data_IF_871509027794
#
_entry.id   IF_871509027794
#
_cell.length_a   1.000
_cell.length_b   1.000
_cell.length_c   1.000
_cell.angle_alpha   90.00
_cell.angle_beta   90.00
_cell.angle_gamma   90.00
#
_symmetry.space_group_name_H-M   'P 1'
#
loop_
_entity.id
_entity.type
_entity.pdbx_description
1 polymer ?
#
# COMPACT_ATOMS: atom_id res chain seq x y z
N UNK A 1 3.46 -19.66 0.29
CA UNK A 1 4.26 -18.63 -0.04
C UNK A 1 3.55 -18.47 -1.50
N UNK A 2 4.28 -16.99 -1.58
CA UNK A 2 3.57 -16.37 -2.84
C UNK A 2 4.67 -16.62 -4.19
N UNK A 3 4.27 -16.05 -5.31
CA UNK A 3 5.43 -16.47 -6.34
C UNK A 3 6.35 -15.07 -6.27
N UNK A 4 7.87 -15.34 -6.58
CA UNK A 4 8.81 -14.21 -6.47
C UNK A 4 8.74 -12.81 -7.60
N UNK A 5 8.03 -13.60 -8.82
CA UNK A 5 6.82 -12.39 -9.63
C UNK A 5 6.55 -11.39 -8.89
N UNK A 6 5.54 -11.69 -7.95
CA UNK A 6 3.93 -11.36 -7.81
C UNK A 6 4.70 -10.42 -6.43
N UNK A 7 5.28 -10.59 -5.82
CA UNK A 7 6.63 -9.97 -4.74
C UNK A 7 7.31 -9.15 -5.49
N UNK A 8 8.21 -9.42 -6.49
CA UNK A 8 8.64 -8.42 -6.85
C UNK A 8 8.03 -7.09 -7.92
N UNK A 9 6.48 -7.56 -8.54
CA UNK A 9 5.62 -6.35 -8.71
C UNK A 9 5.07 -5.27 -7.81
N UNK A 10 5.37 -5.96 -6.48
CA UNK A 10 4.43 -5.41 -6.01
C UNK A 10 5.50 -3.78 -4.79
N UNK A 11 6.60 -4.23 -5.27
CA UNK A 11 7.80 -4.17 -4.46
C UNK A 11 8.04 -2.50 -5.60
N UNK A 12 8.75 -3.01 -6.78
CA UNK A 12 7.94 -2.30 -7.72
C UNK A 12 6.84 -0.87 -7.69
N UNK A 13 5.92 -1.21 -7.76
CA UNK A 13 5.00 -0.16 -7.40
C UNK A 13 4.75 0.43 -6.41
N UNK A 14 5.47 -0.16 -5.03
CA UNK A 14 5.93 0.55 -3.85
C UNK A 14 6.68 1.93 -4.49
N UNK A 15 7.57 1.72 -5.44
CA UNK A 15 8.72 2.54 -5.73
C UNK A 15 8.37 3.67 -6.93
N UNK A 16 7.57 3.06 -7.46
CA UNK A 16 6.80 3.98 -8.58
C UNK A 16 5.51 4.74 -7.87
N UNK A 17 4.84 4.58 -6.70
CA UNK A 17 4.21 5.03 -5.79
C UNK A 17 4.59 6.02 -5.24
N UNK A 18 5.62 6.01 -4.78
CA UNK A 18 6.90 6.80 -3.68
C UNK A 18 7.46 8.18 -4.99
N UNK A 19 7.92 7.67 -6.05
CA UNK A 19 8.32 8.69 -7.00
C UNK A 19 7.59 9.50 -7.36
N UNK A 20 5.96 8.98 -7.65
CA UNK A 20 4.78 10.02 -8.12
C UNK A 20 3.91 10.55 -6.77
N UNK A 21 4.30 10.41 -5.80
CA UNK A 21 3.65 10.75 -4.68
C UNK A 21 2.57 12.00 -4.45
N UNK A 22 4.02 12.79 -4.53
CA UNK A 22 4.02 14.46 -3.79
C UNK A 22 3.44 15.14 -5.36
N UNK A 23 3.52 14.45 -6.71
CA UNK A 23 2.94 15.06 -8.11
C UNK A 23 1.41 15.24 -7.65
N UNK A 24 1.46 13.52 -7.26
CA UNK A 24 0.00 12.78 -7.58
C UNK A 24 -0.87 13.44 -6.58
N UNK A 25 -0.79 13.88 -5.60
CA UNK A 25 -1.32 14.43 -4.11
C UNK A 25 -1.46 16.22 -4.57
N UNK A 26 -0.44 16.86 -5.65
CA UNK A 26 -0.88 17.98 -5.82
C UNK A 26 -2.20 18.04 -7.55
N UNK A 27 -1.98 17.06 -7.92
CA UNK A 27 -2.80 17.24 -8.96
C UNK A 27 -4.27 16.46 -8.23
N UNK A 28 -4.44 15.99 -6.92
CA UNK A 28 -5.42 15.60 -6.64
C UNK A 28 -6.23 16.79 -5.72
N UNK A 29 -5.08 17.67 -5.29
CA UNK A 29 -5.44 18.45 -4.27
C UNK A 29 -6.34 19.52 -5.20
N UNK A 30 -5.74 20.15 -6.62
CA UNK A 30 -6.07 20.62 -7.65
C UNK A 30 -7.17 20.15 -8.39
N UNK A 31 -7.85 19.02 -8.39
CA UNK A 31 -8.91 18.13 -8.75
C UNK A 31 -10.08 18.79 -8.36
N UNK A 32 -10.09 18.42 -6.82
CA UNK A 32 -11.16 18.59 -5.39
C UNK A 32 -11.59 20.18 -5.28
N UNK A 33 -10.38 21.11 -5.76
CA UNK A 33 -10.43 22.29 -5.04
C UNK A 33 -11.73 23.05 -5.39
N UNK A 34 -12.75 23.24 -4.40
CA UNK A 34 -13.81 24.01 -4.73
C UNK A 34 -14.08 25.51 -5.38
N UNK A 35 -13.18 26.07 -5.00
CA UNK A 35 -12.59 27.27 -5.69
C UNK A 35 -12.01 27.42 -6.99
N UNK A 36 -11.72 26.09 -7.85
CA UNK A 36 -10.64 26.21 -9.26
C UNK A 36 -11.59 26.83 -9.88
N UNK A 37 -11.01 26.83 -11.06
CA UNK A 37 -11.21 26.75 -12.24
C UNK A 37 -11.61 25.86 -12.93
N UNK A 38 -12.97 25.53 -13.92
CA UNK A 38 -12.88 24.71 -15.08
C UNK A 38 -12.17 23.74 -16.09
N UNK A 39 -11.39 25.01 -16.26
CA UNK A 39 -9.97 24.78 -16.84
C UNK A 39 -8.76 24.16 -15.76
N UNK A 40 -8.48 24.32 -14.79
CA UNK A 40 -7.58 23.95 -13.41
C UNK A 40 -7.66 22.60 -13.48
N UNK A 41 -9.15 22.46 -12.98
CA UNK A 41 -9.77 20.83 -12.91
C UNK A 41 -9.50 20.14 -13.78
N UNK A 42 -9.56 19.99 -15.05
CA UNK A 42 -9.59 19.82 -16.54
C UNK A 42 -7.72 19.21 -16.50
N UNK A 43 -6.78 20.69 -16.48
CA UNK A 43 -5.74 19.89 -16.79
C UNK A 43 -4.98 19.08 -15.60
N UNK A 44 -5.82 19.34 -14.42
CA UNK A 44 -5.28 18.30 -13.05
C UNK A 44 -6.18 16.92 -14.24
N UNK A 45 -7.04 16.83 -14.00
CA UNK A 45 -8.10 15.42 -14.68
C UNK A 45 -6.83 15.15 -15.44
N UNK A 46 -6.76 15.67 -16.72
CA UNK A 46 -5.73 15.03 -17.53
C UNK A 46 -4.15 14.46 -17.29
N UNK A 47 -3.67 15.53 -16.38
CA UNK A 47 -2.51 15.64 -15.49
C UNK A 47 -2.34 14.13 -14.83
N UNK A 48 -3.59 13.63 -14.21
CA UNK A 48 -3.66 12.65 -13.52
C UNK A 48 -3.62 11.38 -14.38
N UNK A 49 -4.41 11.09 -15.83
CA UNK A 49 -4.50 10.52 -16.64
C UNK A 49 -2.83 10.05 -17.46
N UNK A 50 -2.10 10.83 -17.47
CA UNK A 50 -0.79 10.91 -17.99
C UNK A 50 0.34 10.31 -16.83
N UNK A 51 -0.40 10.19 -15.40
CA UNK A 51 0.62 9.17 -14.92
C UNK A 51 0.75 7.80 -15.20
N UNK A 52 1.75 7.07 -14.65
CA UNK A 52 1.32 5.83 -14.79
C UNK A 52 0.56 5.08 -14.00
N UNK A 53 -0.20 4.25 -14.47
CA UNK A 53 -1.37 3.57 -13.30
C UNK A 53 -1.00 3.29 -11.80
N UNK A 54 0.19 2.60 -11.98
CA UNK A 54 1.08 2.12 -10.74
C UNK A 54 1.06 3.12 -9.59
N UNK A 55 1.37 4.21 -10.21
CA UNK A 55 1.57 5.21 -9.01
C UNK A 55 0.54 5.60 -8.08
N UNK A 56 -0.56 4.78 -8.56
CA UNK A 56 -1.97 5.00 -7.52
C UNK A 56 -1.82 3.97 -6.05
N UNK A 57 -1.71 4.67 -5.15
CA UNK A 57 -1.60 3.67 -3.71
C UNK A 57 -3.02 2.62 -3.77
N UNK A 58 -3.48 2.59 -4.27
CA UNK A 58 -4.78 1.62 -4.14
C UNK A 58 -4.68 0.10 -4.73
N UNK A 59 -3.22 0.42 -5.72
CA UNK A 59 -3.08 -1.00 -6.70
C UNK A 59 -2.07 -1.77 -6.13
N UNK A 60 -1.24 -0.93 -4.73
CA UNK A 60 -0.24 -1.30 -3.91
C UNK A 60 -1.13 -2.66 -2.73
N UNK A 61 -0.74 -3.50 -2.63
CA UNK A 61 -1.16 -4.65 -1.60
C UNK A 61 -0.56 -4.84 -0.43
N UNK A 62 -0.97 -4.66 0.83
CA UNK A 62 -0.31 -5.59 1.78
C UNK A 62 0.32 -6.47 2.22
N UNK A 63 1.35 -7.22 2.10
CA UNK A 63 1.97 -8.54 2.06
C UNK A 63 2.83 -8.59 3.04
N UNK A 64 2.23 -9.77 3.42
CA UNK A 64 3.36 -10.80 4.73
C UNK A 64 4.94 -10.16 4.48
N UNK A 65 5.51 -9.93 5.02
CA UNK A 65 7.01 -9.63 4.79
C UNK A 65 7.89 -10.61 4.59
N UNK A 66 7.47 -12.18 5.21
CA UNK A 66 8.19 -12.89 5.09
C UNK A 66 8.14 -13.80 4.02
N UNK A 67 6.60 -14.30 3.40
CA UNK A 67 6.47 -14.86 2.47
C UNK A 67 5.39 -14.68 1.60
N UNK A 68 5.33 -13.00 1.61
CA UNK A 68 4.17 -12.17 0.47
C UNK A 68 2.81 -12.90 0.28
N UNK A 69 2.35 -13.63 1.17
CA UNK A 69 1.20 -14.00 1.71
C UNK A 69 -0.16 -12.38 1.31
N UNK A 70 -0.98 -12.20 0.56
CA UNK A 70 -1.94 -11.57 0.23
C UNK A 70 -3.03 -10.89 1.14
N UNK A 71 -3.12 -11.82 1.93
CA UNK A 71 -4.47 -12.32 2.59
C UNK A 71 -3.86 -12.13 4.00
N UNK A 72 -5.03 -11.99 5.24
CA UNK A 72 -5.07 -11.76 6.44
C UNK A 72 -3.72 -11.21 6.85
N UNK A 73 -3.50 -10.25 6.69
CA UNK A 73 -2.17 -9.32 7.04
C UNK A 73 -2.11 -8.72 7.82
N UNK A 74 -1.87 -8.86 9.20
CA UNK A 74 -2.03 -7.62 10.47
C UNK A 74 -0.86 -6.82 10.24
N UNK A 75 -1.50 -5.53 9.92
CA UNK A 75 -1.05 -4.25 9.57
C UNK A 75 0.20 -3.63 10.68
N UNK A 76 -0.04 -3.44 12.52
CA UNK A 76 0.62 -3.70 13.06
C UNK A 76 1.82 -4.54 13.10
N UNK A 77 1.76 -5.75 12.35
CA UNK A 77 2.78 -6.28 12.57
C UNK A 77 3.31 -6.67 11.39
N UNK A 78 3.13 -6.20 10.14
CA UNK A 78 3.68 -6.46 9.16
C UNK A 78 3.79 -7.87 8.66
N UNK A 79 3.14 -8.80 9.05
CA UNK A 79 2.73 -10.22 8.60
C UNK A 79 1.58 -11.04 8.68
N UNK A 80 1.28 -12.28 7.77
CA UNK A 80 -0.09 -12.88 7.97
C UNK A 80 -0.43 -13.28 9.30
N UNK A 81 -1.61 -13.54 9.52
CA UNK A 81 -2.02 -14.21 10.42
C UNK A 81 -1.39 -15.54 10.85
N UNK A 82 -1.22 -16.37 9.93
CA UNK A 82 -0.34 -17.64 10.03
C UNK A 82 1.09 -17.05 10.79
N UNK A 83 1.86 -16.68 10.11
CA UNK A 83 3.08 -15.87 10.35
C UNK A 83 3.19 -15.51 12.17
N UNK A 84 2.16 -14.83 12.50
CA UNK A 84 1.99 -13.79 13.17
C UNK A 84 1.24 -14.98 14.43
N UNK A 85 0.89 -16.10 14.03
CA UNK A 85 0.21 -17.17 15.21
C UNK A 85 1.96 -18.29 15.52
N UNK A 86 2.45 -18.94 14.69
CA UNK A 86 3.81 -19.07 14.34
C UNK A 86 5.28 -18.82 15.20
N UNK A 87 4.85 -17.03 14.85
CA UNK A 87 6.06 -16.21 16.12
C UNK A 87 5.14 -16.38 17.25
N UNK A 88 4.14 -15.73 17.55
CA UNK A 88 3.86 -15.79 18.80
C UNK A 88 3.94 -16.92 19.44
N UNK A 89 3.67 -18.45 18.96
CA UNK A 89 3.77 -19.79 19.61
C UNK A 89 5.22 -19.69 20.32
N UNK A 90 6.78 -19.21 19.53
CA UNK A 90 7.34 -19.03 19.66
C UNK A 90 8.12 -18.40 20.33
N UNK A 91 7.05 -17.69 21.03
CA UNK A 91 7.53 -16.06 21.71
C UNK A 91 8.55 -15.07 21.01
N UNK A 92 8.29 -15.04 19.69
CA UNK A 92 9.53 -14.30 19.40
C UNK A 92 8.44 -12.51 18.73
N UNK A 93 7.69 -12.89 19.56
CA UNK A 93 6.55 -11.22 19.31
C UNK A 93 6.44 -10.69 21.01
N UNK A 94 6.87 -9.58 21.70
CA UNK A 94 6.90 -9.14 22.46
C UNK A 94 6.02 -8.90 23.25
N UNK A 95 5.73 -9.38 24.48
CA UNK A 95 4.13 -8.67 25.29
C UNK A 95 2.68 -9.04 24.70
N UNK A 96 2.83 -10.31 23.86
CA UNK A 96 1.86 -11.24 22.74
C UNK A 96 1.84 -12.67 23.49
N UNK A 97 0.77 -12.50 24.28
CA UNK A 97 0.10 -13.52 25.14
C UNK A 97 -1.37 -14.25 24.67
N UNK A 98 -1.88 -15.65 24.98
CA UNK A 98 -3.25 -15.72 24.96
C UNK A 98 -4.13 -14.86 25.80
N UNK A 99 -4.79 -14.10 25.36
CA UNK A 99 -5.55 -13.74 26.56
C UNK A 99 -7.04 -14.28 27.10
N UNK A 100 -7.47 -14.30 27.74
CA UNK A 100 -8.90 -14.61 28.48
C UNK A 100 -9.40 -13.73 29.31
N UNK A 101 -10.80 -13.45 28.59
CA UNK A 101 -11.93 -12.26 29.66
C UNK A 101 -13.10 -13.16 30.02
#
# INVERSE_FOLDING_TARGET
MAKKSKIAKNNQRAEVIARYAERRLELKKALVDPNGTDESREAARVGLQKLPRDASPVRYRNRDAIDGRPRGHLGEYGISRVRFRDMAHRGELPGITKSSW
#
